data_IF_861833625634
#
_entry.id   IF_861833625634
#
_cell.length_a   1.000
_cell.length_b   1.000
_cell.length_c   1.000
_cell.angle_alpha   90.00
_cell.angle_beta   90.00
_cell.angle_gamma   90.00
#
_symmetry.space_group_name_H-M   'P 1'
#
loop_
_entity.id
_entity.type
_entity.pdbx_description
1 polymer ?
#
# COMPACT_ATOMS: atom_id res chain seq x y z
N UNK A 1 11.41 -22.71 -14.37
CA UNK A 1 9.89 -23.04 -14.32
C UNK A 1 9.31 -21.42 -14.13
N UNK A 2 8.37 -21.12 -14.67
CA UNK A 2 7.77 -19.45 -14.92
C UNK A 2 7.39 -19.35 -13.24
N UNK A 3 7.29 -18.22 -13.29
CA UNK A 3 6.42 -17.49 -12.38
C UNK A 3 5.45 -17.72 -11.95
N UNK A 4 5.06 -18.05 -11.04
CA UNK A 4 3.33 -18.46 -10.67
C UNK A 4 3.01 -16.81 -10.17
N UNK A 5 1.47 -16.97 -10.86
CA UNK A 5 0.45 -15.73 -11.27
C UNK A 5 -0.02 -15.78 -10.31
N UNK A 6 -0.07 -14.69 -9.21
CA UNK A 6 -1.25 -14.42 -7.85
C UNK A 6 -2.53 -13.76 -8.10
N UNK A 7 -3.03 -14.04 -7.63
CA UNK A 7 -4.39 -13.57 -7.47
C UNK A 7 -5.46 -12.86 -6.00
N UNK A 8 -6.14 -12.21 -5.78
CA UNK A 8 -6.62 -11.17 -4.78
C UNK A 8 -7.51 -12.46 -4.20
N UNK A 9 -7.81 -12.73 -3.24
CA UNK A 9 -9.02 -13.69 -3.14
C UNK A 9 -10.27 -12.95 -2.56
N UNK A 10 -11.72 -13.46 -3.19
CA UNK A 10 -12.63 -12.70 -3.18
C UNK A 10 -13.47 -12.77 -1.75
N UNK A 11 -13.31 -14.01 -1.04
CA UNK A 11 -13.41 -14.29 -0.19
C UNK A 11 -12.78 -13.49 1.04
N UNK A 12 -11.57 -13.34 1.01
CA UNK A 12 -10.74 -12.44 2.18
C UNK A 12 -11.20 -10.61 2.04
N UNK A 13 -12.20 -10.29 1.19
CA UNK A 13 -12.71 -9.21 1.48
C UNK A 13 -13.68 -8.59 2.75
N UNK A 14 -13.79 -7.81 3.15
CA UNK A 14 -14.90 -7.18 3.95
C UNK A 14 -15.67 -6.24 3.09
N UNK A 15 -16.84 -7.25 3.07
CA UNK A 15 -18.14 -6.83 2.42
C UNK A 15 -18.77 -5.52 3.21
N UNK A 16 -18.62 -5.31 4.83
CA UNK A 16 -18.95 -4.62 5.61
C UNK A 16 -18.05 -3.07 5.71
N UNK A 17 -17.01 -2.84 5.15
CA UNK A 17 -16.07 -2.00 5.41
C UNK A 17 -16.53 -0.82 4.87
N UNK A 18 -16.04 0.35 5.20
CA UNK A 18 -16.40 1.60 5.22
C UNK A 18 -15.72 2.67 4.38
N UNK A 19 -15.76 2.52 3.16
CA UNK A 19 -15.34 2.83 2.05
C UNK A 19 -15.56 5.06 1.63
N UNK A 20 -14.84 5.55 2.25
CA UNK A 20 -14.93 7.15 1.68
C UNK A 20 -14.67 7.07 0.20
N UNK A 21 -15.08 8.59 -0.13
CA UNK A 21 -14.86 8.80 -1.20
C UNK A 21 -15.42 8.27 -2.66
N UNK A 22 -16.45 7.31 -1.98
CA UNK A 22 -17.02 6.27 -2.62
C UNK A 22 -15.93 5.23 -3.53
N UNK A 23 -15.08 4.98 -2.67
CA UNK A 23 -14.53 3.74 -3.50
C UNK A 23 -15.12 2.53 -2.60
N UNK A 24 -14.90 1.54 -3.87
CA UNK A 24 -15.04 0.37 -4.05
C UNK A 24 -14.65 -0.68 -3.68
N UNK A 25 -15.05 -2.06 -2.68
CA UNK A 25 -14.17 -3.32 -2.96
C UNK A 25 -13.19 -3.87 -4.40
N UNK A 26 -14.11 -3.62 -5.42
CA UNK A 26 -13.48 -3.56 -6.77
C UNK A 26 -11.95 -2.91 -6.71
N UNK A 27 -12.22 -1.36 -6.51
CA UNK A 27 -10.94 -0.50 -6.51
C UNK A 27 -9.37 -1.17 -6.13
N UNK A 28 -9.61 -1.94 -4.81
CA UNK A 28 -8.72 -2.46 -4.20
C UNK A 28 -8.78 -3.81 -5.05
N UNK A 29 -9.52 -4.84 -5.34
CA UNK A 29 -9.27 -6.01 -5.77
C UNK A 29 -8.20 -5.49 -6.92
N UNK A 30 -8.49 -4.77 -7.92
CA UNK A 30 -8.52 -4.55 -9.62
C UNK A 30 -6.68 -4.00 -8.95
N UNK A 31 -6.24 -3.52 -8.20
CA UNK A 31 -5.29 -2.57 -7.94
C UNK A 31 -4.08 -3.53 -7.57
N UNK A 32 -4.51 -4.12 -6.67
CA UNK A 32 -3.55 -5.37 -5.68
C UNK A 32 -3.39 -6.86 -7.38
N UNK A 33 -4.44 -7.14 -8.27
CA UNK A 33 -4.07 -7.65 -9.26
C UNK A 33 -2.87 -7.03 -10.51
N UNK A 34 -3.42 -5.78 -10.45
CA UNK A 34 -2.67 -4.94 -11.49
C UNK A 34 -0.82 -5.02 -11.06
N UNK A 35 -0.63 -5.09 -9.74
CA UNK A 35 0.59 -5.52 -8.90
C UNK A 35 0.93 -7.06 -9.46
N UNK A 36 -0.24 -7.36 -9.27
CA UNK A 36 0.47 -9.23 -8.96
C UNK A 36 0.84 -9.29 -10.55
N UNK A 37 0.00 -8.84 -11.72
CA UNK A 37 0.37 -9.33 -12.98
C UNK A 37 1.68 -8.59 -13.63
N UNK A 38 1.69 -6.79 -12.99
CA UNK A 38 3.08 -6.51 -13.33
C UNK A 38 4.78 -7.54 -12.30
N UNK A 39 4.19 -7.91 -11.42
CA UNK A 39 5.58 -8.78 -10.70
C UNK A 39 5.54 -10.45 -11.60
N UNK A 40 4.36 -10.61 -11.91
CA UNK A 40 4.64 -12.03 -12.29
C UNK A 40 5.46 -11.87 -14.37
N UNK A 41 4.70 -10.55 -14.58
CA UNK A 41 5.33 -10.33 -16.03
C UNK A 41 6.71 -10.04 -15.97
N UNK A 42 6.97 -9.49 -15.27
CA UNK A 42 8.51 -9.07 -15.00
C UNK A 42 9.38 -9.96 -14.66
N UNK A 43 8.36 -10.57 -13.08
CA UNK A 43 10.06 -12.02 -12.62
C UNK A 43 10.21 -13.14 -14.09
N UNK A 44 8.88 -13.17 -15.18
CA UNK A 44 9.01 -14.04 -15.57
C UNK A 44 9.83 -13.69 -16.73
N UNK A 45 9.75 -12.40 -17.25
CA UNK A 45 10.66 -11.91 -18.09
C UNK A 45 12.45 -12.00 -17.81
N UNK A 46 12.54 -11.56 -16.51
CA UNK A 46 13.89 -11.96 -15.57
C UNK A 46 14.36 -13.19 -15.84
N UNK A 47 13.66 -14.67 -15.17
CA UNK A 47 14.07 -15.27 -15.10
C UNK A 47 14.28 -15.91 -16.38
N UNK A 48 13.40 -15.99 -17.22
CA UNK A 48 14.03 -16.51 -18.67
C UNK A 48 15.19 -15.75 -19.42
N UNK A 49 15.48 -14.76 -18.78
CA UNK A 49 17.17 -14.43 -19.12
C UNK A 49 17.97 -14.93 -17.92
N UNK A 50 17.71 -15.72 -16.90
CA UNK A 50 18.69 -16.48 -16.30
C UNK A 50 18.74 -15.21 -15.25
N UNK A 51 18.23 -14.24 -14.85
CA UNK A 51 18.29 -13.06 -13.85
C UNK A 51 17.59 -13.42 -12.70
N UNK A 52 17.69 -13.24 -11.42
CA UNK A 52 17.16 -13.11 -10.05
C UNK A 52 15.66 -12.18 -10.21
N UNK A 53 14.40 -12.60 -9.53
CA UNK A 53 13.60 -12.01 -9.42
C UNK A 53 13.66 -10.61 -9.16
N UNK A 54 12.96 -9.02 -9.34
CA UNK A 54 12.90 -7.82 -9.01
C UNK A 54 12.56 -7.91 -7.51
N UNK A 55 12.29 -8.86 -7.01
CA UNK A 55 11.82 -9.31 -5.15
C UNK A 55 13.23 -9.20 -4.80
N UNK A 56 13.88 -9.94 -5.35
CA UNK A 56 15.19 -10.77 -4.36
C UNK A 56 16.69 -9.62 -4.54
N UNK A 57 16.38 -8.41 -5.48
CA UNK A 57 17.77 -7.50 -4.90
C UNK A 57 16.75 -6.41 -5.04
N UNK A 58 16.10 -6.26 -5.13
CA UNK A 58 15.28 -4.51 -4.50
C UNK A 58 15.24 -4.36 -3.29
N UNK A 59 16.14 -3.36 -2.48
CA UNK A 59 15.87 -3.24 -1.41
C UNK A 59 14.38 -2.92 -0.20
N UNK A 60 14.37 -2.87 0.81
CA UNK A 60 12.90 -2.95 1.17
C UNK A 60 12.29 -1.62 1.26
N UNK A 61 12.93 -0.50 1.34
CA UNK A 61 12.53 0.95 1.21
C UNK A 61 11.88 1.38 -0.43
N UNK A 62 12.99 0.94 -1.27
CA UNK A 62 12.60 1.26 -2.81
C UNK A 62 11.34 0.46 -2.95
N UNK A 63 11.15 -0.84 -2.83
CA UNK A 63 10.44 -1.90 -2.94
C UNK A 63 8.76 -1.37 -2.09
N UNK A 64 8.93 -0.97 -0.96
CA UNK A 64 7.42 -0.13 -0.40
C UNK A 64 6.95 1.11 -1.29
N UNK A 65 7.95 2.08 -1.65
CA UNK A 65 7.79 3.00 -2.16
C UNK A 65 7.13 3.00 -3.77
N UNK A 66 8.33 1.60 -4.35
CA UNK A 66 7.45 1.14 -5.51
C UNK A 66 5.87 0.77 -5.80
N UNK A 67 5.35 -0.53 -4.42
CA UNK A 67 4.11 -1.15 -4.84
C UNK A 67 3.44 0.16 -3.98
N UNK A 68 3.67 1.48 -3.12
CA UNK A 68 2.95 2.53 -2.70
C UNK A 68 2.60 3.44 -4.13
N UNK A 69 3.73 3.35 -5.28
CA UNK A 69 3.20 4.17 -6.20
C UNK A 69 2.38 3.21 -7.41
N UNK A 70 2.70 1.99 -7.72
CA UNK A 70 1.89 1.61 -8.69
C UNK A 70 0.43 1.22 -8.00
N UNK A 71 -0.11 1.02 -6.92
CA UNK A 71 -1.27 1.11 -6.06
C UNK A 71 -1.97 2.14 -6.21
N UNK A 72 -1.20 3.40 -5.66
CA UNK A 72 -1.93 4.99 -6.24
C UNK A 72 -2.05 5.00 -7.75
N UNK A 73 -1.29 4.57 -8.67
CA UNK A 73 -1.67 4.68 -10.22
C UNK A 73 -2.79 3.62 -10.56
N UNK A 74 -2.85 2.78 -9.87
CA UNK A 74 -3.41 1.30 -10.46
C UNK A 74 -5.42 1.88 -9.75
N UNK A 75 -5.30 2.39 -8.35
CA UNK A 75 -6.87 3.07 -7.64
C UNK A 75 -6.96 4.52 -8.71
N UNK A 76 -6.19 5.47 -8.64
CA UNK A 76 -6.60 6.61 -9.25
C UNK A 76 -7.21 5.93 -11.13
N UNK A 77 -6.58 5.23 -11.64
CA UNK A 77 -6.91 4.52 -13.15
C UNK A 77 -8.59 4.19 -12.86
N UNK A 78 -8.48 3.24 -12.04
CA UNK A 78 -9.46 2.59 -12.26
C UNK A 78 -10.84 3.21 -10.75
N UNK A 79 -10.40 4.01 -10.72
CA UNK A 79 -11.74 5.19 -9.48
C UNK A 79 -12.18 5.93 -10.54
N UNK A 80 -13.90 6.07 -10.04
CA UNK A 80 -14.65 6.99 -10.72
C UNK A 80 -14.16 8.32 -9.66
N UNK A 81 -14.19 8.32 -8.51
CA UNK A 81 -13.58 8.96 -7.53
C UNK A 81 -12.78 9.85 -7.25
N UNK A 82 -11.62 9.02 -7.14
CA UNK A 82 -9.96 9.57 -7.12
C UNK A 82 -9.46 9.49 -8.53
N UNK A 83 -8.52 10.99 -8.11
CA UNK A 83 -7.56 10.84 -9.10
C UNK A 83 -5.80 11.06 -8.53
N UNK A 84 -5.05 10.40 -9.49
CA UNK A 84 -3.71 10.68 -8.86
C UNK A 84 -3.42 12.19 -8.32
N UNK A 85 -2.68 12.48 -7.53
CA UNK A 85 -1.77 14.00 -6.93
C UNK A 85 -1.05 14.06 -7.99
N UNK A 86 -1.09 15.34 -8.65
CA UNK A 86 -0.32 15.78 -9.95
C UNK A 86 0.66 16.96 -9.40
N UNK A 87 1.00 17.32 -8.33
CA UNK A 87 1.70 17.83 -7.56
C UNK A 87 2.90 16.99 -7.02
N UNK A 88 4.13 17.39 -7.52
CA UNK A 88 5.90 16.97 -7.43
C UNK A 88 5.70 16.48 -5.70
N UNK A 89 5.99 15.49 -5.27
CA UNK A 89 5.59 15.16 -3.63
C UNK A 89 4.66 15.62 -3.43
N UNK A 90 3.50 15.79 -3.64
CA UNK A 90 2.12 15.84 -3.01
C UNK A 90 1.78 15.39 -1.89
N UNK A 91 0.61 15.29 -1.19
CA UNK A 91 -0.15 14.85 -0.42
C UNK A 91 -1.58 15.38 -0.08
N UNK A 92 -2.40 14.46 -0.15
CA UNK A 92 -2.28 12.84 -0.17
C UNK A 92 -1.79 12.45 -1.54
N UNK A 93 -1.68 11.07 -1.66
CA UNK A 93 -1.67 10.35 -3.30
C UNK A 93 -2.51 10.45 -4.04
N UNK A 94 -3.49 10.45 -3.93
CA UNK A 94 -4.93 10.13 -4.34
C UNK A 94 -5.80 11.40 -3.51
N UNK A 95 -6.42 12.08 -4.90
CA UNK A 95 -7.22 13.40 -4.20
C UNK A 95 -8.43 12.96 -4.95
N UNK A 96 -9.46 13.43 -4.51
CA UNK A 96 -10.88 13.53 -4.70
C UNK A 96 -11.30 15.12 -6.21
N UNK A 97 -11.56 13.79 -7.13
CA UNK A 97 -12.14 14.92 -8.38
C UNK A 97 -12.78 15.88 -8.25
N UNK A 98 -12.32 17.32 -8.72
CA UNK A 98 -12.78 18.34 -8.95
C UNK A 98 -12.88 19.35 -7.19
N UNK A 99 -12.10 18.54 -6.67
CA UNK A 99 -11.86 19.85 -5.76
C UNK A 99 -10.42 20.47 -5.69
N UNK A 100 -9.90 19.52 -5.81
CA UNK A 100 -7.91 21.25 -6.67
C UNK A 100 -7.44 21.42 -7.71
N UNK A 101 -7.50 22.09 -7.89
CA UNK A 101 -7.50 22.97 -9.43
C UNK A 101 -6.34 22.02 -9.84
N UNK A 102 -6.07 21.60 -11.33
CA UNK A 102 -5.81 21.00 -11.90
C UNK A 102 -4.95 19.35 -11.56
N UNK A 103 -6.06 18.77 -10.31
CA UNK A 103 -5.70 17.66 -9.51
C UNK A 103 -4.62 17.61 -8.99
N UNK A 104 -3.74 19.07 -8.43
CA UNK A 104 -2.34 18.72 -7.97
C UNK A 104 -2.76 20.20 -6.65
N UNK A 105 -2.23 19.22 -5.43
CA UNK A 105 -2.10 20.03 -3.75
C UNK A 105 -0.76 19.52 -3.81
N UNK A 106 -0.02 20.22 -2.83
CA UNK A 106 0.81 20.39 -1.78
C UNK A 106 0.70 19.43 -0.82
N UNK A 107 -0.02 19.97 0.10
CA UNK A 107 -0.94 19.50 1.05
C UNK A 107 -2.46 19.65 1.13
N UNK A 108 -3.07 18.76 1.08
CA UNK A 108 -4.88 18.61 1.15
C UNK A 108 -5.24 17.83 2.06
N UNK A 109 -6.54 17.84 2.19
CA UNK A 109 -6.95 17.23 3.12
C UNK A 109 -8.35 15.68 2.50
N UNK A 110 -8.86 15.70 0.85
CA UNK A 110 -9.55 15.55 0.86
C UNK A 110 -8.72 14.77 -0.48
N UNK A 111 -8.52 13.66 0.29
CA UNK A 111 -8.08 12.20 -0.62
C UNK A 111 -7.76 11.24 0.22
N UNK A 112 -6.75 9.94 -0.26
CA UNK A 112 -6.24 8.91 0.23
C UNK A 112 -4.31 8.48 0.36
N UNK A 113 -4.03 8.75 1.44
CA UNK A 113 -2.61 8.57 1.20
C UNK A 113 -2.68 6.57 1.32
N UNK A 114 -1.47 6.91 -0.07
CA UNK A 114 -1.19 5.26 0.18
C UNK A 114 -0.29 4.64 1.06
N UNK A 115 0.23 3.44 1.47
CA UNK A 115 1.49 3.38 2.65
C UNK A 115 1.03 1.47 2.15
N UNK A 116 2.30 1.02 1.74
CA UNK A 116 2.93 -0.09 1.97
C UNK A 116 3.73 -0.68 3.03
N UNK A 117 3.15 -1.96 3.40
CA UNK A 117 4.26 -1.97 4.80
C UNK A 117 4.43 -3.80 5.02
N UNK A 118 5.73 -4.31 5.48
CA UNK A 118 5.95 -6.02 5.76
C UNK A 118 5.31 -6.51 6.96
N UNK A 119 4.85 -5.19 7.77
CA UNK A 119 4.49 -5.24 9.59
C UNK A 119 3.39 -5.57 9.40
N UNK A 120 3.42 -7.02 10.10
CA UNK A 120 1.58 -7.38 10.72
C UNK A 120 0.76 -6.21 11.23
N UNK A 121 -0.54 -6.16 10.73
CA UNK A 121 -1.37 -5.27 10.72
C UNK A 121 -0.68 -3.43 10.64
N UNK A 122 -0.09 -3.30 9.36
CA UNK A 122 0.18 -1.86 9.14
C UNK A 122 0.59 -0.92 9.55
N UNK A 123 1.79 -1.38 10.68
CA UNK A 123 2.29 -0.44 11.05
C UNK A 123 3.91 0.17 10.19
N UNK A 124 3.32 1.85 9.79
CA UNK A 124 4.06 2.45 8.72
C UNK A 124 4.55 3.75 9.22
N UNK A 125 5.72 4.22 8.50
CA UNK A 125 6.10 5.62 9.05
C UNK A 125 5.67 6.55 8.19
N UNK A 126 5.20 7.64 8.22
CA UNK A 126 4.36 8.75 7.52
C UNK A 126 5.31 10.42 7.13
N UNK A 127 5.81 10.87 6.44
CA UNK A 127 5.79 12.05 6.64
C UNK A 127 5.34 13.05 7.44
N UNK A 128 5.27 12.92 8.41
CA UNK A 128 4.91 14.02 9.88
C UNK A 128 3.52 13.42 10.33
N UNK A 129 3.09 13.61 11.31
CA UNK A 129 1.56 13.26 12.04
C UNK A 129 0.44 14.25 11.18
N UNK A 130 -0.61 13.97 10.87
CA UNK A 130 -1.61 14.68 9.74
C UNK A 130 -3.16 13.48 10.22
N UNK A 131 -4.02 14.93 9.81
CA UNK A 131 -5.22 14.44 9.35
C UNK A 131 -5.28 13.84 8.09
N UNK A 132 -5.66 12.81 8.15
CA UNK A 132 -5.55 11.91 6.42
C UNK A 132 -6.16 11.00 6.68
N UNK A 133 -7.00 10.61 5.32
CA UNK A 133 -7.50 9.32 5.14
C UNK A 133 -6.17 7.84 4.65
N UNK A 134 -5.64 6.88 5.06
CA UNK A 134 -4.51 6.56 5.26
C UNK A 134 -5.10 5.03 4.66
N UNK A 135 -4.66 4.66 3.36
CA UNK A 135 -4.69 2.98 3.31
C UNK A 135 -3.48 2.10 2.88
N UNK A 136 -3.38 1.20 4.23
CA UNK A 136 -1.87 0.64 4.57
C UNK A 136 -2.53 -0.92 3.81
N UNK A 137 -1.40 -1.31 2.90
CA UNK A 137 -1.46 -2.86 2.24
C UNK A 137 0.05 -3.36 2.65
N UNK A 138 -0.41 -4.36 3.33
CA UNK A 138 0.83 -4.88 3.89
C UNK A 138 1.26 -6.44 2.95
N UNK A 139 2.46 -6.61 2.76
CA UNK A 139 2.41 -7.41 1.63
C UNK A 139 3.56 -8.17 2.66
N UNK A 140 4.06 -9.67 1.54
CA UNK A 140 4.62 -10.55 1.96
C UNK A 140 5.91 -10.80 0.11
N UNK A 141 7.13 -10.78 0.64
CA UNK A 141 7.75 -11.34 0.01
C UNK A 141 8.51 -12.82 0.53
N UNK A 142 8.77 -13.65 -0.35
CA UNK A 142 9.26 -15.05 -0.48
C UNK A 142 10.67 -14.63 -0.44
N UNK A 143 11.63 -14.81 0.66
CA UNK A 143 12.97 -14.58 0.40
C UNK A 143 13.11 -15.74 1.23
N UNK A 144 13.18 -16.78 1.36
CA UNK A 144 13.63 -17.98 2.18
C UNK A 144 13.30 -19.22 1.95
N UNK A 145 12.29 -19.60 0.62
CA UNK A 145 12.73 -20.75 -0.06
C UNK A 145 13.18 -21.30 -0.95
N UNK A 146 13.79 -22.16 -1.07
CA UNK A 146 14.68 -22.35 -2.37
C UNK A 146 14.04 -23.92 -2.87
N UNK A 147 15.02 -23.72 -4.60
CA UNK A 147 15.79 -22.87 -4.92
C UNK A 147 14.84 -21.63 -4.97
N UNK A 148 15.70 -20.44 -5.30
CA UNK A 148 15.17 -19.10 -5.52
C UNK A 148 14.26 -18.74 -6.32
N UNK A 149 14.48 -19.48 -7.33
CA UNK A 149 13.37 -19.78 -8.81
C UNK A 149 12.05 -20.16 -8.43
N UNK A 150 12.18 -20.75 -7.42
CA UNK A 150 10.62 -21.72 -7.02
C UNK A 150 9.98 -20.78 -5.46
N UNK A 151 10.73 -19.34 -5.52
CA UNK A 151 9.96 -19.03 -4.81
C UNK A 151 8.48 -18.46 -4.87
N UNK A 152 7.74 -18.19 -3.61
CA UNK A 152 5.79 -18.05 -3.61
C UNK A 152 6.24 -16.31 -4.22
N UNK A 153 5.08 -15.81 -4.82
CA UNK A 153 5.36 -14.80 -5.56
C UNK A 153 5.02 -13.14 -4.17
N UNK A 154 4.91 -12.36 -4.73
CA UNK A 154 4.66 -11.30 -4.02
C UNK A 154 3.28 -11.62 -3.57
N UNK A 155 2.73 -11.17 -2.12
CA UNK A 155 1.22 -11.13 -1.84
C UNK A 155 0.60 -10.26 -1.17
N UNK A 156 -0.83 -9.84 -0.95
CA UNK A 156 -0.79 -8.69 0.12
C UNK A 156 -1.81 -9.62 0.73
N UNK A 157 -1.32 -9.39 2.44
CA UNK A 157 -1.97 -10.00 2.99
C UNK A 157 -3.23 -9.31 4.09
N UNK A 158 -3.27 -8.01 4.35
CA UNK A 158 -4.06 -6.83 4.85
C UNK A 158 -3.84 -5.72 4.28
N UNK A 159 -5.51 -5.41 4.08
CA UNK A 159 -5.41 -4.01 3.71
C UNK A 159 -6.47 -3.42 4.68
N UNK A 160 -6.07 -2.18 5.02
CA UNK A 160 -6.63 -1.15 5.96
C UNK A 160 -7.02 -0.27 5.67
N UNK A 161 -8.22 0.60 5.99
CA UNK A 161 -8.07 1.72 5.35
C UNK A 161 -9.02 2.47 6.77
N UNK A 162 -8.63 4.11 6.93
CA UNK A 162 -9.18 4.73 8.27
C UNK A 162 -8.41 6.07 8.17
N UNK A 163 -9.40 7.02 8.88
CA UNK A 163 -9.28 8.32 9.03
C UNK A 163 -8.35 8.18 10.18
N UNK A 164 -6.96 9.14 10.21
CA UNK A 164 -6.53 9.21 11.46
C UNK A 164 -6.04 10.43 11.48
N UNK A 165 -5.38 10.64 12.74
CA UNK A 165 -5.59 12.35 13.06
C UNK A 165 -4.14 12.51 14.09
N UNK A 166 -3.58 13.95 13.48
CA UNK A 166 -2.50 14.11 14.49
C UNK A 166 -2.82 13.09 15.92
N UNK A 167 -3.54 13.57 16.76
CA UNK A 167 -3.75 12.57 18.22
C UNK A 167 -3.40 10.97 18.36
N UNK A 168 -3.23 10.42 16.88
CA UNK A 168 -3.21 9.27 16.83
C UNK A 168 -1.66 8.55 16.15
N UNK A 169 -0.59 9.59 16.76
CA UNK A 169 0.89 9.97 16.16
C UNK A 169 1.36 9.65 17.88
N UNK A 170 2.68 8.69 17.41
CA UNK A 170 3.51 8.65 18.72
C UNK A 170 4.13 10.38 19.22
N UNK A 171 4.03 10.37 20.19
CA UNK A 171 5.06 12.16 20.64
C UNK A 171 6.10 11.77 20.82
N UNK A 172 7.03 11.55 19.88
CA UNK A 172 8.68 11.72 19.98
C UNK A 172 9.20 13.22 20.22
N UNK A 173 9.96 13.44 21.26
CA UNK A 173 10.65 14.28 21.73
C UNK A 173 12.36 14.16 20.30
N UNK A 174 11.84 15.06 19.18
CA UNK A 174 13.25 14.90 18.89
C UNK A 174 13.61 16.46 18.30
N UNK A 175 14.91 16.90 18.22
CA UNK A 175 15.19 18.15 17.30
C UNK A 175 15.02 18.37 16.52
N UNK A 176 15.85 19.56 15.82
CA UNK A 176 15.14 20.19 14.23
C UNK A 176 15.62 19.68 13.31
N UNK A 177 16.65 18.44 12.98
CA UNK A 177 17.40 17.87 12.12
C UNK A 177 17.19 16.71 11.71
N UNK A 178 16.07 16.61 10.77
CA UNK A 178 15.88 15.88 9.69
C UNK A 178 14.19 15.71 9.60
N UNK A 179 13.47 15.19 8.68
CA UNK A 179 12.14 15.23 7.97
C UNK A 179 11.31 14.19 9.26
N UNK A 180 10.38 14.81 9.44
CA UNK A 180 9.76 14.69 11.16
C UNK A 180 8.70 13.57 10.55
N UNK A 181 9.39 11.97 10.56
CA UNK A 181 9.24 11.08 10.13
C UNK A 181 7.69 11.14 11.73
N UNK A 182 6.56 10.61 11.22
CA UNK A 182 5.78 9.94 12.35
C UNK A 182 5.26 8.25 12.12
N UNK A 183 5.12 7.59 13.32
CA UNK A 183 4.24 6.62 13.62
C UNK A 183 2.92 6.43 14.18
N UNK A 184 1.81 5.69 14.04
CA UNK A 184 1.08 5.55 14.91
C UNK A 184 1.19 4.81 15.97
N UNK A 185 1.00 5.37 17.36
CA UNK A 185 0.53 4.70 18.63
C UNK A 185 0.04 3.34 18.78
N UNK A 186 -0.43 3.08 19.43
CA UNK A 186 -0.42 1.38 19.65
C UNK A 186 -2.15 1.47 19.01
N UNK A 187 -2.99 2.65 19.67
CA UNK A 187 -4.84 2.68 19.78
C UNK A 187 -5.02 3.43 18.35
N UNK A 188 -3.94 4.30 17.77
CA UNK A 188 -3.86 4.71 16.54
C UNK A 188 -3.98 4.11 15.60
N UNK A 189 -3.20 2.31 15.86
CA UNK A 189 -3.06 1.52 14.86
C UNK A 189 -4.20 0.40 14.98
N UNK A 190 -4.88 0.77 16.24
CA UNK A 190 -6.16 -0.25 16.55
C UNK A 190 -7.42 0.44 15.67
N UNK A 191 -7.65 1.84 16.16
CA UNK A 191 -7.92 2.62 14.98
C UNK A 191 -8.46 2.35 13.66
N UNK A 192 -7.24 2.52 13.03
CA UNK A 192 -6.52 2.08 11.37
C UNK A 192 -7.10 0.37 11.26
N UNK A 193 -7.40 -0.51 11.73
CA UNK A 193 -7.31 -1.57 12.18
C UNK A 193 -8.71 -1.82 12.00
N UNK A 194 -9.30 -1.15 12.73
CA UNK A 194 -10.91 -1.16 12.83
C UNK A 194 -11.54 -1.08 11.71
N UNK A 195 -11.01 -0.39 10.65
CA UNK A 195 -11.71 -0.93 9.29
C UNK A 195 -10.84 -1.39 8.27
N UNK A 196 -11.05 -2.68 8.27
CA UNK A 196 -10.10 -3.44 7.33
C UNK A 196 -10.87 -4.12 5.84
N UNK A 197 -10.04 -3.80 4.82
CA UNK A 197 -10.38 -3.69 3.55
C UNK A 197 -9.76 -5.05 3.19
N UNK A 198 -8.88 -6.00 3.45
CA UNK A 198 -8.61 -7.27 3.18
C UNK A 198 -8.01 -8.05 4.22
N UNK A 199 -8.26 -8.94 4.48
CA UNK A 199 -7.44 -10.11 5.08
C UNK A 199 -7.21 -11.53 4.53
N UNK A 200 -6.46 -11.80 4.33
CA UNK A 200 -6.17 -13.31 4.07
C UNK A 200 -4.73 -13.72 5.38
N UNK A 201 -6.01 -14.58 5.63
CA UNK A 201 -5.19 -15.82 7.08
C UNK A 201 -4.32 -16.80 7.04
N UNK A 202 -4.17 -16.99 5.42
CA UNK A 202 -3.11 -18.14 4.98
C UNK A 202 -2.24 -17.69 4.03
N UNK A 203 -1.93 -16.59 4.08
CA UNK A 203 -0.41 -16.09 3.96
C UNK A 203 0.42 -15.43 4.75
N UNK A 204 1.36 -16.01 5.21
CA UNK A 204 1.83 -15.87 6.04
C UNK A 204 2.80 -14.55 6.04
N UNK A 205 2.39 -13.49 6.97
CA UNK A 205 3.15 -12.34 7.59
C UNK A 205 4.49 -12.59 7.87
N UNK A 206 5.64 -12.04 6.47
CA UNK A 206 7.18 -12.26 7.44
C UNK A 206 7.25 -11.29 8.43
N UNK A 207 7.53 -11.28 9.29
CA UNK A 207 8.20 -10.19 10.40
C UNK A 207 9.03 -9.77 10.27
#
# INVERSE_FOLDING_TARGET
>A
MPAERNRPKRDCFNPNANLPFQLRLEDFEIAMQDVYDLFYDVNTGLLEKGLERLDDFVRPAIMSGLLSDLLTASIAKHSRALTQNEYFNGHPDLLVKGIYPNDAVKAGSEGVEIKTTRKVGGAVDTHGARNQWMAVFVYNIDIESEPARQRRPLSFSEVYLGQVTIEDFRRNPRGELGTRTATLHREGILKLRSNWIYKDPATPSTT
#
